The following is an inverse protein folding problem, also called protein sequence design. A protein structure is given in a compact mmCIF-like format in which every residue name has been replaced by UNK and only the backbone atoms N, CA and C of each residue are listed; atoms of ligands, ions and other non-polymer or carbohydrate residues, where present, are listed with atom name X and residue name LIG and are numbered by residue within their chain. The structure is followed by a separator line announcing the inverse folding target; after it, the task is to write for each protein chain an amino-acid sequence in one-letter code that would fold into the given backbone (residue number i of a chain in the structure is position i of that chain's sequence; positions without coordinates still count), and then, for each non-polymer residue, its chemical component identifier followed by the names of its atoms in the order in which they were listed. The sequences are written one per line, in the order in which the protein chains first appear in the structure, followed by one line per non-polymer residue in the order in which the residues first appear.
data_IF_939540116299
#
_entry.id   IF_939540116299
#
_cell.length_a   1.000
_cell.length_b   1.000
_cell.length_c   1.000
_cell.angle_alpha   90.00
_cell.angle_beta   90.00
_cell.angle_gamma   90.00
#
_symmetry.space_group_name_H-M   'P 1'
#
loop_
_entity.id
_entity.type
_entity.pdbx_description
1 polymer ?
#
# COMPACT_ATOMS: atom_id res chain seq x y z
N UNK A 1 21.67 14.64 12.25
CA UNK A 1 21.33 13.33 12.06
C UNK A 1 19.81 13.04 12.93
N UNK A 2 18.68 13.21 12.10
CA UNK A 2 17.41 13.29 12.58
C UNK A 2 16.73 11.40 12.79
N UNK A 3 17.25 11.02 14.51
CA UNK A 3 16.53 9.56 14.58
C UNK A 3 15.38 9.75 15.04
N UNK A 4 14.57 9.19 13.64
CA UNK A 4 13.28 8.51 14.15
C UNK A 4 13.44 7.79 15.10
N UNK A 5 13.91 7.32 16.11
CA UNK A 5 13.54 6.55 17.52
C UNK A 5 12.22 6.16 17.19
N UNK A 6 10.87 5.77 16.40
CA UNK A 6 10.31 5.67 16.53
C UNK A 6 10.29 3.87 17.18
N UNK A 7 9.73 3.24 17.94
CA UNK A 7 9.88 2.26 18.22
C UNK A 7 9.32 1.18 17.56
N UNK A 8 10.01 0.07 17.64
CA UNK A 8 9.89 -1.31 16.48
C UNK A 8 8.58 -1.67 16.24
N UNK A 9 7.81 -1.42 17.50
CA UNK A 9 6.50 -1.44 17.04
C UNK A 9 5.40 -0.52 16.90
N UNK A 10 5.51 0.57 16.27
CA UNK A 10 5.37 1.47 16.32
C UNK A 10 5.68 1.68 14.09
N UNK A 11 6.76 1.02 14.07
CA UNK A 11 6.66 0.70 12.36
C UNK A 11 6.64 -0.61 11.77
N UNK A 12 6.09 -0.98 13.01
CA UNK A 12 5.14 -2.68 12.48
C UNK A 12 4.26 -1.74 11.96
N UNK A 13 3.35 -1.58 13.04
CA UNK A 13 2.16 -1.05 12.73
C UNK A 13 1.86 -0.19 12.04
N UNK A 14 2.84 0.86 11.16
CA UNK A 14 2.92 1.87 10.20
C UNK A 14 2.89 0.92 9.05
N UNK A 15 3.85 -0.40 9.14
CA UNK A 15 3.51 -1.09 8.04
C UNK A 15 2.46 -1.87 7.77
N UNK A 16 1.78 -2.24 8.36
CA UNK A 16 0.43 -3.12 8.65
C UNK A 16 -0.19 -2.24 8.30
N UNK A 17 -0.16 -0.96 8.43
CA UNK A 17 -1.80 0.24 8.23
C UNK A 17 -1.23 0.57 6.35
N UNK A 18 0.02 0.42 6.34
CA UNK A 18 0.38 1.46 4.82
C UNK A 18 -0.11 -0.15 3.95
N UNK A 19 0.08 -1.38 4.47
CA UNK A 19 -0.29 -2.60 3.71
C UNK A 19 -1.63 -2.89 3.38
N UNK A 20 -2.71 -2.77 4.63
CA UNK A 20 -4.57 -2.84 4.37
C UNK A 20 -4.74 -1.93 3.50
N UNK A 21 -3.80 -0.45 3.77
CA UNK A 21 -4.45 0.31 2.71
C UNK A 21 -4.27 0.50 1.32
N UNK A 22 -2.83 -0.42 0.80
CA UNK A 22 -2.93 -1.00 -0.67
C UNK A 22 -3.89 -1.62 -0.85
N UNK A 23 -3.90 -2.77 -0.09
CA UNK A 23 -4.87 -4.20 -0.84
C UNK A 23 -6.23 -3.16 -0.44
N UNK A 24 -7.21 -2.15 0.10
CA UNK A 24 -8.10 -1.65 -0.06
C UNK A 24 -8.46 -0.83 -1.22
N UNK A 25 -7.54 -0.38 -1.54
CA UNK A 25 -6.97 0.38 -3.13
C UNK A 25 -6.86 -0.26 -4.27
N UNK A 26 -6.66 -1.36 -3.90
CA UNK A 26 -6.43 -2.55 -5.11
C UNK A 26 -7.99 -3.17 -5.43
N UNK A 27 -8.75 -3.41 -4.17
CA UNK A 27 -9.89 -3.95 -4.54
C UNK A 27 -10.77 -3.05 -4.74
N UNK A 28 -10.72 -1.27 -4.25
CA UNK A 28 -11.93 -0.59 -4.64
C UNK A 28 -11.75 -0.54 -6.02
N UNK A 29 -10.49 -0.21 -6.70
CA UNK A 29 -9.99 0.32 -8.47
C UNK A 29 -10.28 -0.89 -9.40
N UNK A 30 -10.20 -2.36 -8.72
CA UNK A 30 -10.38 -3.46 -9.31
C UNK A 30 -11.93 -4.55 -9.59
N UNK A 31 -12.32 -4.50 -8.29
CA UNK A 31 -13.54 -5.16 -7.81
C UNK A 31 -14.52 -4.73 -8.21
N UNK A 32 -14.82 -3.16 -7.75
CA UNK A 32 -16.16 -2.16 -8.12
C UNK A 32 -15.79 -2.37 -9.46
N UNK A 33 -14.97 -1.11 -10.25
CA UNK A 33 -15.40 -0.83 -11.43
C UNK A 33 -15.67 -2.44 -12.51
N UNK A 34 -14.88 -3.60 -12.22
CA UNK A 34 -15.25 -4.96 -12.60
C UNK A 34 -16.35 -5.73 -12.52
N UNK A 35 -17.34 -5.80 -11.97
CA UNK A 35 -18.68 -5.77 -11.09
C UNK A 35 -19.62 -4.95 -12.23
N UNK A 36 -19.54 -3.81 -12.11
CA UNK A 36 -20.25 -2.91 -12.39
C UNK A 36 -20.11 -2.72 -14.48
N UNK A 37 -19.06 -3.35 -14.89
CA UNK A 37 -18.60 -3.40 -16.28
C UNK A 37 -18.09 -1.71 -17.02
N UNK A 38 -17.75 -1.03 -16.16
CA UNK A 38 -16.97 0.23 -16.18
C UNK A 38 -16.10 0.06 -15.85
N UNK A 39 -14.91 -0.35 -17.00
CA UNK A 39 -13.77 -0.22 -16.61
C UNK A 39 -13.12 1.06 -17.18
N UNK A 40 -12.86 1.60 -16.36
CA UNK A 40 -11.63 2.59 -17.31
C UNK A 40 -10.41 2.71 -16.80
N UNK A 41 -9.71 2.07 -18.01
CA UNK A 41 -8.70 1.46 -17.72
C UNK A 41 -7.67 2.40 -17.32
N UNK A 42 -7.76 3.75 -17.43
CA UNK A 42 -6.53 4.78 -16.92
C UNK A 42 -6.32 5.14 -15.36
N UNK A 43 -7.88 4.58 -14.54
CA UNK A 43 -8.44 4.80 -13.43
C UNK A 43 -7.62 3.55 -12.55
N UNK A 44 -7.62 2.72 -13.88
CA UNK A 44 -7.36 1.00 -12.81
C UNK A 44 -5.77 1.13 -12.99
N UNK A 45 -5.11 1.91 -13.63
CA UNK A 45 -3.58 2.14 -14.06
C UNK A 45 -3.35 3.06 -12.80
N UNK A 46 -3.86 4.15 -12.66
CA UNK A 46 -3.33 4.96 -11.16
C UNK A 46 -3.56 4.18 -10.00
N UNK A 47 -4.80 3.70 -10.01
CA UNK A 47 -4.84 2.99 -8.85
C UNK A 47 -3.63 1.76 -8.50
N UNK A 48 -3.89 1.16 -9.43
CA UNK A 48 -2.79 -0.02 -9.71
C UNK A 48 -1.34 0.69 -8.64
N UNK A 49 -1.08 1.66 -9.56
CA UNK A 49 0.51 2.56 -9.09
C UNK A 49 0.63 2.61 -7.90
N UNK A 50 -0.28 3.73 -7.22
CA UNK A 50 -0.83 3.97 -6.19
C UNK A 50 -0.56 2.57 -4.67
N UNK A 51 -1.35 1.52 -5.54
CA UNK A 51 -1.49 0.40 -4.23
C UNK A 51 -0.32 0.23 -4.36
N UNK A 52 0.73 -0.35 -5.45
CA UNK A 52 1.69 -0.82 -5.34
C UNK A 52 3.18 0.15 -4.59
N UNK A 53 2.49 1.31 -4.61
CA UNK A 53 3.54 2.61 -4.01
C UNK A 53 3.65 2.15 -2.44
N UNK A 54 1.74 2.23 -1.81
CA UNK A 54 1.83 1.90 -0.77
C UNK A 54 2.38 0.80 0.03
N UNK A 55 2.46 -0.53 -0.56
CA UNK A 55 2.41 -1.89 -0.85
C UNK A 55 4.50 -1.63 -0.36
N UNK A 56 4.81 -1.26 -1.46
CA UNK A 56 6.58 -0.75 -1.18
C UNK A 56 7.30 -0.15 -0.41
N UNK A 57 6.56 0.86 -0.06
CA UNK A 57 6.38 1.85 1.15
C UNK A 57 6.59 1.03 2.46
N UNK A 58 5.62 -0.12 2.66
CA UNK A 58 5.26 -0.73 3.78
C UNK A 58 6.18 -1.96 3.76
N UNK A 59 7.23 -2.62 2.75
CA UNK A 59 8.43 -3.16 3.03
C UNK A 59 9.88 -2.67 2.75
N UNK A 60 9.65 -1.36 2.68
CA UNK A 60 10.79 -0.30 2.79
C UNK A 60 10.93 0.34 4.63
N UNK A 61 10.12 -0.13 4.91
CA UNK A 61 9.91 0.10 6.18
C UNK A 61 10.06 -1.00 7.50
N UNK A 62 9.69 -1.76 6.54
CA UNK A 62 10.36 -3.41 7.17
C UNK A 62 11.49 -3.90 6.66
N UNK A 63 12.05 -3.46 6.02
CA UNK A 63 13.46 -4.23 5.22
C UNK A 63 14.72 -4.41 6.30
N UNK A 64 14.79 -3.28 7.55
CA UNK A 64 15.62 -3.78 8.22
C UNK A 64 15.17 -5.30 9.31
N UNK A 65 14.36 -5.74 8.84
CA UNK A 65 13.83 -7.36 9.52
C UNK A 65 13.86 -8.59 8.68
N UNK A 66 14.71 -8.17 7.12
CA UNK A 66 14.89 -9.23 6.05
C UNK A 66 15.89 -9.63 6.14
N UNK A 67 16.96 -9.09 6.17
CA UNK A 67 18.36 -9.54 5.93
C UNK A 67 19.34 -10.24 7.37
#
# INVERSE_FOLDING_TARGET
MFSLSLSESRVDKLATISSDIGQVFFASILVGPVINGVIDLKLVGVGLILSLSAWLFSLLLTRDRLL
#
